data_IF_645618677627
#
_entry.id   IF_645618677627
#
_cell.length_a   1.000
_cell.length_b   1.000
_cell.length_c   1.000
_cell.angle_alpha   90.00
_cell.angle_beta   90.00
_cell.angle_gamma   90.00
#
_symmetry.space_group_name_H-M   'P 1'
#
loop_
_entity.id
_entity.type
_entity.pdbx_description
1 polymer ?
#
# COMPACT_ATOMS: atom_id res chain seq x y z
N UNK A 1 7.12 -18.39 9.20
CA UNK A 1 8.03 -19.35 8.97
C UNK A 1 7.77 -19.57 7.66
N UNK A 2 8.92 -20.38 7.10
CA UNK A 2 8.92 -20.25 5.29
C UNK A 2 7.78 -21.72 5.17
N UNK A 3 6.79 -21.31 4.88
CA UNK A 3 5.56 -21.77 4.75
C UNK A 3 4.71 -21.54 3.54
N UNK A 4 3.71 -22.30 2.76
CA UNK A 4 3.18 -22.15 1.59
C UNK A 4 1.78 -21.18 2.69
N UNK A 5 1.13 -20.83 3.98
CA UNK A 5 -0.05 -20.09 4.32
C UNK A 5 0.91 -18.77 4.65
N UNK A 6 1.96 -19.04 4.96
CA UNK A 6 3.38 -17.68 5.60
C UNK A 6 3.78 -16.60 4.37
N UNK A 7 3.98 -17.28 3.07
CA UNK A 7 3.81 -16.63 2.15
C UNK A 7 2.31 -15.89 1.42
N UNK A 8 1.29 -16.91 1.11
CA UNK A 8 0.09 -16.39 0.53
C UNK A 8 -1.00 -15.07 1.47
N UNK A 9 -0.61 -15.68 2.76
CA UNK A 9 -1.24 -14.48 3.16
C UNK A 9 -0.66 -13.26 3.58
N UNK A 10 0.56 -12.97 3.65
CA UNK A 10 1.27 -11.79 3.46
C UNK A 10 0.83 -10.82 2.19
N UNK A 11 1.13 -12.16 1.33
CA UNK A 11 1.08 -12.00 -0.45
C UNK A 11 -0.57 -11.43 -0.74
N UNK A 12 -1.06 -11.67 0.15
CA UNK A 12 -2.48 -11.18 -0.32
C UNK A 12 -3.11 -10.36 0.31
N UNK A 13 -2.23 -9.70 1.52
CA UNK A 13 -2.60 -8.48 1.97
C UNK A 13 -1.81 -7.53 0.93
N UNK A 14 -0.31 -7.68 0.39
CA UNK A 14 -0.29 -6.67 -0.32
C UNK A 14 -0.20 -6.35 -1.33
N UNK A 15 -1.08 -7.86 -1.63
CA UNK A 15 -2.41 -7.73 -3.30
C UNK A 15 -3.44 -6.69 -3.24
N UNK A 16 -3.87 -6.91 -1.75
CA UNK A 16 -5.37 -6.13 -1.83
C UNK A 16 -4.83 -4.55 -1.69
N UNK A 17 -3.86 -4.39 -0.64
CA UNK A 17 -3.68 -3.31 -0.49
C UNK A 17 -2.61 -2.39 -1.68
N UNK A 18 -1.94 -2.89 -2.70
CA UNK A 18 -1.38 -2.68 -4.06
C UNK A 18 -2.85 -2.43 -4.82
N UNK A 19 -3.87 -3.03 -5.27
CA UNK A 19 -4.76 -3.19 -5.91
C UNK A 19 -5.69 -1.86 -5.34
N UNK A 20 -6.07 -1.40 -4.28
CA UNK A 20 -6.63 -0.20 -3.84
C UNK A 20 -5.57 0.71 -4.03
N UNK A 21 -4.54 0.73 -3.91
CA UNK A 21 -3.57 1.86 -4.16
C UNK A 21 -3.90 2.67 -5.49
N UNK A 22 -3.39 1.46 -6.38
CA UNK A 22 -3.06 1.82 -7.80
C UNK A 22 -4.86 1.76 -8.62
N UNK A 23 -5.25 1.46 -8.05
CA UNK A 23 -7.33 1.88 -8.20
C UNK A 23 -7.09 3.61 -8.09
N UNK A 24 -6.82 3.99 -6.59
CA UNK A 24 -7.36 5.01 -6.10
C UNK A 24 -6.05 6.29 -6.69
N UNK A 25 -5.10 5.81 -6.82
CA UNK A 25 -4.53 6.75 -7.88
C UNK A 25 -4.61 7.00 -9.20
N UNK A 26 -4.68 6.01 -9.85
CA UNK A 26 -5.13 6.48 -11.06
C UNK A 26 -6.52 7.13 -11.15
N UNK A 27 -7.38 6.44 -10.05
CA UNK A 27 -9.01 7.34 -10.26
C UNK A 27 -8.55 8.96 -9.56
N UNK A 28 -7.61 9.23 -8.86
CA UNK A 28 -7.42 10.43 -8.41
C UNK A 28 -6.72 11.38 -9.54
N UNK A 29 -5.84 10.56 -9.94
CA UNK A 29 -4.91 11.20 -11.75
C UNK A 29 -5.99 12.06 -12.10
N UNK A 30 -7.16 11.08 -12.84
CA UNK A 30 -7.81 10.79 -13.82
C UNK A 30 -9.14 12.00 -13.66
N UNK A 31 -9.67 12.18 -12.49
CA UNK A 31 -10.71 13.25 -12.02
C UNK A 31 -9.78 15.10 -11.88
N UNK A 32 -8.60 14.74 -11.49
CA UNK A 32 -7.75 16.04 -10.90
C UNK A 32 -6.23 15.78 -10.97
N UNK A 33 -6.11 15.74 -12.95
CA UNK A 33 -4.56 15.88 -13.23
C UNK A 33 -3.84 17.05 -12.93
N UNK A 34 -4.51 18.83 -12.64
CA UNK A 34 -3.47 19.44 -12.50
C UNK A 34 -3.46 19.41 -10.82
N UNK A 35 -4.11 18.95 -10.11
CA UNK A 35 -4.33 19.20 -8.61
C UNK A 35 -3.71 17.92 -8.12
N UNK A 36 -3.21 16.61 -8.97
CA UNK A 36 -2.58 15.79 -8.25
C UNK A 36 -1.28 15.76 -7.07
N UNK A 37 -2.03 14.89 -6.16
CA UNK A 37 -0.86 14.85 -5.28
C UNK A 37 -1.17 13.79 -4.81
N UNK A 38 0.26 12.50 -4.52
CA UNK A 38 0.61 11.55 -4.33
C UNK A 38 0.17 11.10 -2.95
N UNK A 39 -0.57 10.44 -2.41
CA UNK A 39 -1.02 10.07 -0.88
C UNK A 39 -0.17 9.22 -1.18
N UNK A 40 0.12 8.40 0.33
CA UNK A 40 -0.12 7.23 0.91
C UNK A 40 -0.62 6.42 1.03
N UNK A 41 -1.95 6.58 1.81
CA UNK A 41 -2.94 5.82 1.78
C UNK A 41 -4.17 6.43 1.66
N UNK A 42 -5.62 5.51 1.43
CA UNK A 42 -6.46 6.82 0.63
C UNK A 42 -7.88 6.28 1.82
N UNK A 43 -8.17 7.44 2.20
CA UNK A 43 -10.03 7.35 2.75
C UNK A 43 -10.79 6.05 2.42
N UNK A 44 -11.32 5.25 3.15
CA UNK A 44 -12.78 4.90 2.56
C UNK A 44 -14.08 5.56 3.31
N UNK A 45 -15.14 5.31 2.33
CA UNK A 45 -16.43 5.56 2.89
C UNK A 45 -16.69 4.59 3.92
N UNK A 46 -16.87 5.80 5.40
CA UNK A 46 -17.63 4.98 6.72
C UNK A 46 -16.65 4.82 7.71
N UNK A 47 -15.11 4.25 7.50
CA UNK A 47 -13.93 4.00 7.65
C UNK A 47 -12.84 4.56 7.12
N UNK A 48 -12.92 5.76 7.56
CA UNK A 48 -11.77 7.02 6.81
C UNK A 48 -10.14 5.78 7.30
N UNK A 49 -9.63 5.35 7.85
CA UNK A 49 -8.54 4.34 8.58
C UNK A 49 -8.49 3.69 7.83
N UNK A 50 -9.32 2.83 6.71
CA UNK A 50 -9.89 0.99 6.67
C UNK A 50 -8.36 0.95 6.13
N UNK A 51 -7.52 1.39 5.16
CA UNK A 51 -6.33 0.84 4.73
C UNK A 51 -5.18 0.85 5.57
N UNK A 52 -5.65 1.28 6.31
CA UNK A 52 -4.10 1.56 7.90
C UNK A 52 -4.51 0.72 8.98
N UNK A 53 -5.98 0.51 8.80
CA UNK A 53 -6.11 -0.62 9.86
C UNK A 53 -6.06 -1.93 9.66
N UNK A 54 -6.94 -2.50 8.76
CA UNK A 54 -6.42 -3.49 7.99
C UNK A 54 -5.00 -3.85 7.96
N UNK A 55 -3.81 -3.18 7.38
CA UNK A 55 -2.05 -3.27 7.85
C UNK A 55 -2.35 -3.79 9.17
N UNK A 56 -2.62 -2.87 10.37
CA UNK A 56 -2.20 -2.73 11.35
C UNK A 56 -3.17 -4.17 12.13
N UNK A 57 -4.56 -4.49 11.55
CA UNK A 57 -4.61 -5.74 11.68
C UNK A 57 -4.19 -7.21 11.23
N UNK A 58 -3.45 -6.65 10.24
CA UNK A 58 -2.91 -7.84 9.49
C UNK A 58 -1.42 -8.36 10.14
N UNK A 59 -0.85 -7.08 9.95
CA UNK A 59 0.92 -6.77 11.41
C UNK A 59 0.95 -7.75 12.47
N UNK A 60 -0.76 -7.90 13.34
CA UNK A 60 -0.69 -7.80 14.23
C UNK A 60 -0.73 -9.67 14.78
N UNK A 61 -1.89 -9.64 13.35
CA UNK A 61 -2.07 -11.43 13.45
C UNK A 61 -1.27 -12.51 13.33
N UNK A 62 -0.09 -11.42 11.98
CA UNK A 62 0.93 -11.58 11.70
C UNK A 62 1.94 -12.29 12.88
N UNK A 63 2.45 -10.97 13.85
CA UNK A 63 3.46 -11.28 14.74
C UNK A 63 2.79 -12.64 16.16
N UNK A 64 1.44 -12.45 16.07
CA UNK A 64 0.99 -13.16 17.00
C UNK A 64 1.04 -14.91 16.41
N UNK A 65 0.98 -14.76 15.21
CA UNK A 65 1.30 -16.50 14.52
C UNK A 65 2.24 -16.68 14.60
N UNK A 66 3.15 -15.75 14.92
CA UNK A 66 5.07 -16.33 14.35
C UNK A 66 5.52 -16.54 16.12
N UNK A 67 5.17 -15.48 16.96
CA UNK A 67 5.65 -15.41 18.24
C UNK A 67 4.70 -16.41 19.47
N UNK A 68 3.52 -16.16 19.23
CA UNK A 68 2.82 -17.19 20.16
C UNK A 68 1.95 -18.02 19.41
N UNK A 69 1.04 -18.49 18.53
CA UNK A 69 0.27 -19.01 17.93
C UNK A 69 1.00 -20.62 17.61
N UNK A 70 1.89 -20.04 16.16
CA UNK A 70 2.93 -20.87 15.66
C UNK A 70 3.89 -21.88 16.62
N UNK A 71 4.69 -21.06 17.31
CA UNK A 71 5.56 -21.87 18.13
C UNK A 71 4.84 -23.10 19.14
N UNK A 72 5.82 -23.87 18.87
CA UNK A 72 5.65 -25.00 20.10
C UNK A 72 5.69 -24.57 21.35
N UNK A 73 4.90 -25.06 21.89
CA UNK A 73 4.17 -24.55 23.56
C UNK A 73 3.90 -23.30 23.50
N UNK A 74 3.44 -22.19 23.02
CA UNK A 74 3.16 -21.29 22.79
C UNK A 74 3.77 -19.84 23.51
N UNK A 75 5.04 -20.40 23.45
CA UNK A 75 5.83 -19.64 23.72
C UNK A 75 6.37 -19.18 23.18
N UNK A 76 7.40 -17.73 22.92
CA UNK A 76 8.53 -17.49 22.10
C UNK A 76 10.03 -17.59 22.48
N UNK A 77 9.98 -17.96 23.73
CA UNK A 77 11.04 -18.46 24.65
C UNK A 77 11.32 -19.29 24.76
N UNK A 78 12.53 -19.82 25.31
CA UNK A 78 12.70 -21.35 26.22
C UNK A 78 12.65 -21.14 27.60
N UNK A 79 12.91 -22.23 28.78
CA UNK A 79 12.45 -22.03 30.02
C UNK A 79 13.29 -21.08 30.33
N UNK A 80 14.93 -21.17 29.91
CA UNK A 80 15.30 -19.84 30.69
C UNK A 80 15.63 -18.47 29.97
N UNK A 81 14.79 -18.48 29.36
CA UNK A 81 14.37 -16.79 28.86
C UNK A 81 15.41 -16.75 27.41
N UNK A 82 15.93 -17.89 27.01
CA UNK A 82 16.82 -17.24 25.62
C UNK A 82 15.88 -17.43 24.41
N UNK A 83 15.79 -16.80 23.19
CA UNK A 83 15.60 -17.24 22.19
C UNK A 83 16.12 -18.63 21.47
N UNK A 84 14.94 -19.97 21.51
CA UNK A 84 14.94 -20.72 20.62
C UNK A 84 15.95 -20.47 19.35
N UNK A 85 16.59 -21.75 18.60
CA UNK A 85 17.55 -21.22 17.64
C UNK A 85 16.61 -21.51 16.32
N UNK A 86 15.35 -22.59 16.77
CA UNK A 86 14.23 -22.95 15.52
C UNK A 86 13.34 -21.57 15.12
N UNK A 87 13.04 -20.81 16.74
CA UNK A 87 12.06 -19.85 16.49
C UNK A 87 12.71 -18.15 16.26
N UNK A 88 14.30 -18.48 16.00
CA UNK A 88 14.87 -17.12 15.50
C UNK A 88 14.40 -16.36 14.23
N UNK A 89 13.80 -17.54 13.44
CA UNK A 89 13.26 -16.84 12.21
C UNK A 89 12.55 -16.14 12.43
N UNK A 90 10.88 -16.57 12.95
CA UNK A 90 9.93 -16.12 13.46
C UNK A 90 10.12 -14.70 13.93
N UNK A 91 11.17 -14.46 14.72
CA UNK A 91 11.33 -13.35 14.84
C UNK A 91 12.04 -12.41 14.05
N UNK A 92 12.53 -12.44 13.19
CA UNK A 92 12.98 -12.17 12.00
C UNK A 92 11.72 -11.44 11.49
N UNK A 93 10.71 -12.40 11.00
CA UNK A 93 9.55 -12.17 10.13
C UNK A 93 8.21 -11.32 11.13
N UNK A 94 8.41 -11.27 12.53
CA UNK A 94 7.77 -10.89 13.15
C UNK A 94 8.32 -9.26 13.55
N UNK A 95 9.63 -9.39 13.52
CA UNK A 95 10.75 -7.22 12.80
C UNK A 95 9.78 -6.91 11.92
N UNK A 96 9.52 -7.67 10.25
CA UNK A 96 9.26 -7.14 9.47
C UNK A 96 7.44 -6.34 10.02
N UNK A 97 6.78 -7.58 10.29
CA UNK A 97 5.24 -6.98 10.68
C UNK A 97 5.34 -5.69 11.21
N UNK A 98 6.55 -5.77 12.37
CA UNK A 98 6.18 -5.06 13.65
C UNK A 98 6.57 -3.21 12.66
N UNK A 99 7.21 -3.27 12.01
CA UNK A 99 7.46 -2.34 10.97
C UNK A 99 6.51 -1.96 10.37
N UNK A 100 5.85 -2.71 9.83
CA UNK A 100 4.44 -2.16 9.05
C UNK A 100 3.61 -1.95 9.74
N UNK A 101 3.44 -2.45 11.05
CA UNK A 101 2.72 -2.14 11.86
C UNK A 101 3.22 -0.64 12.67
N UNK A 102 4.30 -0.04 12.81
CA UNK A 102 4.84 1.08 13.32
C UNK A 102 4.00 1.98 12.72
N UNK A 103 4.64 1.82 10.85
CA UNK A 103 4.20 2.64 10.17
C UNK A 103 2.68 3.42 9.66
N UNK A 104 1.70 2.07 9.84
CA UNK A 104 0.57 2.23 9.98
C UNK A 104 -0.15 2.49 11.48
N UNK A 105 0.30 2.79 12.75
CA UNK A 105 0.14 3.60 13.54
C UNK A 105 0.59 4.81 13.46
N UNK A 106 1.79 5.03 13.10
CA UNK A 106 2.72 6.53 13.07
C UNK A 106 1.59 7.46 11.85
N UNK A 107 1.01 6.78 11.04
CA UNK A 107 0.21 7.62 9.95
C UNK A 107 -0.97 7.68 9.97
N UNK A 108 -1.75 7.14 11.19
CA UNK A 108 -3.32 7.08 11.75
C UNK A 108 -2.69 8.37 12.71
N UNK A 109 -1.95 8.52 13.84
CA UNK A 109 -1.30 9.13 15.10
C UNK A 109 -0.97 10.48 14.37
N UNK A 110 -0.69 11.03 13.18
CA UNK A 110 0.13 12.25 12.82
C UNK A 110 -1.41 12.47 11.61
N UNK A 111 -2.16 11.85 11.03
CA UNK A 111 -3.68 11.98 10.40
C UNK A 111 -4.40 13.00 11.80
N UNK A 112 -4.74 12.12 12.98
CA UNK A 112 -5.83 12.45 13.82
C UNK A 112 -5.17 14.10 14.51
N UNK A 113 -3.95 14.13 14.97
CA UNK A 113 -2.99 15.30 15.62
C UNK A 113 -2.96 16.44 14.13
N UNK A 114 -3.59 16.11 13.09
CA UNK A 114 -2.89 16.87 12.16
C UNK A 114 -1.94 18.06 12.33
N UNK A 115 -0.84 16.65 12.14
CA UNK A 115 0.61 17.42 12.55
C UNK A 115 0.70 18.22 11.52
N UNK A 116 2.37 19.26 11.31
CA UNK A 116 2.55 19.45 10.52
C UNK A 116 3.61 18.31 9.50
N UNK A 117 3.79 18.65 8.07
CA UNK A 117 4.87 17.50 7.77
C UNK A 117 4.22 15.84 7.83
N UNK A 118 2.70 16.14 7.90
CA UNK A 118 2.60 14.55 8.26
C UNK A 118 2.73 13.33 7.29
N UNK A 119 2.65 14.03 5.85
CA UNK A 119 3.14 13.09 4.92
C UNK A 119 4.17 13.05 4.47
N UNK A 120 5.40 13.57 4.84
CA UNK A 120 6.30 13.53 4.53
C UNK A 120 7.35 12.58 6.09
N UNK A 121 6.56 12.76 6.77
CA UNK A 121 6.62 11.43 8.13
C UNK A 121 6.02 9.86 7.49
N UNK A 122 5.00 9.99 7.26
CA UNK A 122 4.21 8.79 6.82
C UNK A 122 5.15 7.97 5.73
N UNK A 123 5.50 8.69 5.05
CA UNK A 123 6.64 8.55 3.75
C UNK A 123 8.22 7.94 4.10
N UNK A 124 8.62 8.43 4.99
CA UNK A 124 9.87 8.13 5.79
C UNK A 124 9.41 7.01 6.69
N UNK A 125 8.13 6.76 7.47
CA UNK A 125 7.90 5.71 8.33
C UNK A 125 7.65 4.44 7.23
N UNK A 126 7.18 4.72 6.07
CA UNK A 126 7.02 3.24 5.24
C UNK A 126 8.00 3.06 4.33
N UNK A 127 9.03 3.88 4.22
CA UNK A 127 10.04 3.65 3.72
C UNK A 127 11.22 2.90 4.78
N UNK A 128 11.03 3.26 5.75
CA UNK A 128 11.64 2.46 6.88
C UNK A 128 11.14 1.23 7.06
N UNK A 129 9.79 0.93 6.92
CA UNK A 129 9.43 -0.34 6.74
C UNK A 129 9.89 -1.19 5.91
N UNK A 130 9.69 -0.69 4.77
CA UNK A 130 10.19 -1.34 3.14
C UNK A 130 11.82 -1.22 3.16
N UNK A 131 12.58 -0.54 3.80
CA UNK A 131 14.21 -0.74 4.31
C UNK A 131 14.12 -1.88 4.91
N UNK A 132 13.85 -2.17 6.58
CA UNK A 132 13.53 -2.97 7.23
C UNK A 132 13.17 -4.49 6.66
N UNK A 133 11.94 -4.91 5.72
CA UNK A 133 11.88 -5.86 4.50
C UNK A 133 12.81 -6.49 4.36
N UNK A 134 13.70 -5.02 3.52
CA UNK A 134 14.17 -6.27 2.22
C UNK A 134 15.71 -5.95 2.82
N UNK A 135 16.27 -5.29 3.99
CA UNK A 135 17.39 -5.94 4.92
C UNK A 135 17.29 -6.99 5.79
N UNK A 136 15.80 -7.61 6.11
CA UNK A 136 15.89 -8.94 7.18
C UNK A 136 15.54 -9.78 5.39
N UNK A 137 14.68 -9.57 4.58
CA UNK A 137 14.95 -10.66 3.29
C UNK A 137 16.41 -11.07 2.40
N UNK A 138 17.08 -9.52 2.59
CA UNK A 138 18.32 -10.20 1.89
C UNK A 138 18.88 -11.00 3.10
N UNK A 139 19.03 -10.39 4.19
CA UNK A 139 19.88 -11.48 5.13
C UNK A 139 19.27 -12.77 5.27
N UNK A 140 18.24 -13.14 5.19
CA UNK A 140 17.26 -14.49 5.64
C UNK A 140 17.47 -15.27 4.45
N UNK A 141 17.21 -14.39 3.02
CA UNK A 141 17.60 -15.03 1.64
C UNK A 141 19.12 -15.60 1.49
N UNK A 142 20.00 -14.50 2.33
CA UNK A 142 21.58 -15.47 2.39
C UNK A 142 21.32 -16.80 3.12
N UNK A 143 20.38 -17.12 4.08
CA UNK A 143 20.48 -18.31 4.78
C UNK A 143 19.94 -19.85 3.44
N UNK A 144 19.17 -19.17 2.61
CA UNK A 144 18.67 -19.81 1.82
C UNK A 144 19.32 -20.07 0.39
N UNK A 145 20.12 -21.20 0.16
CA UNK A 145 20.41 -21.34 -0.94
C UNK A 145 19.65 -22.14 -2.26
N UNK A 146 19.60 -22.31 -3.13
CA UNK A 146 19.21 -22.95 -4.50
C UNK A 146 17.60 -22.32 -4.99
N UNK A 147 16.79 -23.05 -5.15
CA UNK A 147 15.73 -22.67 -5.79
C UNK A 147 14.74 -21.44 -5.38
N UNK A 148 14.65 -22.04 -3.74
CA UNK A 148 14.00 -20.61 -2.58
C UNK A 148 14.90 -19.65 -2.75
N UNK A 149 16.23 -19.57 -2.43
CA UNK A 149 17.14 -18.49 -2.78
C UNK A 149 16.68 -17.09 -4.39
N UNK A 150 16.26 -18.38 -5.16
CA UNK A 150 16.02 -17.33 -5.96
C UNK A 150 15.08 -16.69 -6.57
N UNK A 151 13.79 -17.20 -6.00
CA UNK A 151 12.63 -16.76 -5.34
C UNK A 151 12.56 -15.78 -4.61
N UNK A 152 13.41 -15.35 -3.60
CA UNK A 152 13.19 -14.30 -2.58
C UNK A 152 14.72 -13.32 -2.77
N UNK A 153 15.30 -13.66 -3.91
CA UNK A 153 16.57 -12.80 -4.64
C UNK A 153 15.12 -11.81 -5.70
N UNK A 154 14.77 -12.67 -6.19
CA UNK A 154 13.35 -11.90 -7.14
C UNK A 154 12.21 -10.62 -6.25
N UNK A 155 12.02 -11.63 -5.60
CA UNK A 155 10.77 -10.81 -4.46
C UNK A 155 11.88 -9.12 -3.67
N UNK A 156 13.15 -9.49 -3.45
CA UNK A 156 13.92 -7.75 -2.94
C UNK A 156 14.14 -7.32 -3.97
N UNK A 157 14.11 -7.82 -5.20
CA UNK A 157 14.32 -6.82 -6.28
C UNK A 157 12.88 -5.83 -6.71
N UNK A 158 11.64 -6.33 -6.12
CA UNK A 158 10.57 -5.74 -6.18
C UNK A 158 10.85 -4.96 -4.83
N UNK A 159 10.86 -5.35 -4.11
CA UNK A 159 10.80 -4.48 -2.57
C UNK A 159 11.55 -3.60 -2.74
N UNK A 160 12.46 -3.36 -3.66
CA UNK A 160 13.85 -2.26 -3.87
C UNK A 160 13.50 -1.34 -4.44
N UNK A 161 12.37 -2.20 -5.70
CA UNK A 161 11.46 -0.76 -6.36
C UNK A 161 10.69 0.22 -5.39
N UNK A 162 9.80 -0.98 -4.77
CA UNK A 162 8.84 -0.30 -3.44
C UNK A 162 9.40 0.80 -2.49
N UNK A 163 10.67 0.39 -2.22
CA UNK A 163 11.64 1.51 -1.35
C UNK A 163 12.38 2.63 -2.07
N UNK A 164 12.55 2.33 -3.40
CA UNK A 164 13.01 3.46 -4.18
C UNK A 164 11.79 4.72 -4.14
N UNK A 165 10.55 3.91 -4.90
CA UNK A 165 9.55 5.25 -5.29
C UNK A 165 9.44 5.62 -3.62
N UNK A 166 8.99 4.66 -2.88
CA UNK A 166 8.34 5.41 -1.93
C UNK A 166 9.30 7.19 -1.02
N UNK A 167 10.98 5.87 -0.84
CA UNK A 167 11.82 7.52 -0.95
C UNK A 167 11.56 8.71 -1.87
N UNK A 168 11.56 8.77 -3.45
CA UNK A 168 11.07 9.71 -4.03
C UNK A 168 10.05 10.35 -3.73
N UNK A 169 8.82 9.83 -3.87
CA UNK A 169 7.88 10.18 -2.90
C UNK A 169 7.70 11.71 -2.18
N UNK A 170 9.07 11.31 -1.65
CA UNK A 170 9.45 12.58 -0.60
C UNK A 170 9.38 13.96 -1.32
N UNK A 171 10.67 14.12 -1.94
CA UNK A 171 10.94 15.24 -3.22
C UNK A 171 10.06 15.09 -4.36
N UNK A 172 9.26 14.11 -4.78
CA UNK A 172 7.88 14.77 -5.92
C UNK A 172 6.96 14.31 -5.40
N UNK A 173 6.26 14.59 -4.44
CA UNK A 173 4.84 14.07 -4.01
C UNK A 173 3.78 14.62 -5.11
N UNK A 174 4.10 15.14 -6.44
CA UNK A 174 2.79 15.44 -7.39
C UNK A 174 3.42 14.48 -8.71
N UNK A 175 4.18 13.46 -8.46
CA UNK A 175 4.74 12.91 -9.55
C UNK A 175 3.50 11.76 -9.44
N UNK A 176 2.66 11.70 -10.21
CA UNK A 176 1.88 10.33 -10.62
C UNK A 176 2.41 9.09 -10.96
N UNK A 177 3.48 9.74 -11.60
CA UNK A 177 4.53 7.69 -12.21
C UNK A 177 5.03 7.10 -11.43
N UNK A 178 5.55 8.23 -9.94
CA UNK A 178 6.22 7.64 -9.24
C UNK A 178 4.97 6.84 -7.92
N UNK A 179 3.81 6.93 -7.67
CA UNK A 179 2.85 6.74 -7.26
C UNK A 179 2.58 5.47 -7.72
N UNK A 180 2.38 5.37 -9.40
CA UNK A 180 1.98 4.41 -10.31
C UNK A 180 2.87 3.16 -10.05
N UNK A 181 4.02 3.87 -10.01
CA UNK A 181 4.98 2.28 -9.78
C UNK A 181 5.41 2.26 -8.52
N UNK A 182 5.40 2.63 -7.69
CA UNK A 182 4.57 2.20 -6.05
C UNK A 182 3.79 1.45 -6.08
N UNK A 183 2.56 1.69 -6.47
CA UNK A 183 1.28 0.62 -6.35
C UNK A 183 1.86 -0.28 -7.02
N UNK A 184 2.23 -0.45 -8.24
CA UNK A 184 2.27 -1.46 -9.21
C UNK A 184 3.17 -2.40 -8.79
N UNK A 185 4.36 -2.32 -7.69
CA UNK A 185 5.21 -3.25 -7.26
C UNK A 185 4.86 -3.31 -5.91
N UNK A 186 3.64 -3.03 -5.04
CA UNK A 186 3.17 -3.58 -3.81
C UNK A 186 2.43 -4.92 -4.88
N UNK A 187 1.21 -4.60 -6.06
CA UNK A 187 0.99 -5.27 -6.60
C UNK A 187 1.44 -6.59 -6.82
N UNK A 188 2.74 -6.69 -7.61
CA UNK A 188 3.65 -7.11 -7.93
C UNK A 188 4.56 -8.19 -6.77
N UNK A 189 4.87 -7.63 -5.39
CA UNK A 189 5.18 -8.27 -4.41
C UNK A 189 4.36 -9.37 -4.02
N UNK A 190 2.95 -8.83 -3.96
CA UNK A 190 1.51 -9.48 -3.42
C UNK A 190 1.22 -10.85 -4.34
N UNK A 191 1.46 -10.58 -5.50
CA UNK A 191 1.25 -11.76 -6.57
C UNK A 191 2.49 -12.67 -6.45
N UNK A 192 3.89 -12.60 -6.76
CA UNK A 192 5.21 -13.15 -6.31
C UNK A 192 5.21 -13.89 -5.12
N UNK A 193 5.03 -13.31 -3.83
CA UNK A 193 4.61 -13.92 -2.47
C UNK A 193 3.79 -14.98 -2.97
N UNK A 194 2.03 -15.04 -3.49
CA UNK A 194 1.46 -16.14 -3.36
C UNK A 194 2.19 -16.96 -4.35
N UNK A 195 2.87 -16.71 -5.26
CA UNK A 195 3.11 -17.49 -6.38
C UNK A 195 4.42 -18.36 -5.67
N UNK A 196 5.26 -17.88 -5.20
CA UNK A 196 6.38 -18.50 -4.42
C UNK A 196 5.87 -19.72 -3.30
N UNK A 197 4.54 -19.14 -2.28
CA UNK A 197 4.10 -19.69 -1.66
C UNK A 197 3.67 -20.96 -2.33
N UNK A 198 2.82 -20.76 -3.27
CA UNK A 198 2.76 -21.98 -3.88
C UNK A 198 3.46 -23.00 -4.82
N UNK A 199 4.40 -22.26 -5.36
CA UNK A 199 5.34 -23.13 -5.98
C UNK A 199 6.22 -24.01 -5.44
N UNK A 200 6.92 -23.40 -4.01
CA UNK A 200 7.74 -23.92 -3.33
C UNK A 200 7.31 -25.27 -2.32
N UNK A 201 5.83 -24.93 -2.33
CA UNK A 201 5.32 -25.85 -1.18
C UNK A 201 3.96 -26.45 -1.73
N UNK A 202 3.80 -26.74 -3.09
CA UNK A 202 2.78 -27.87 -4.04
C UNK A 202 3.62 -29.09 -4.34
N UNK A 203 3.83 -30.32 -3.85
CA UNK A 203 4.73 -31.08 -4.27
C UNK A 203 4.82 -31.11 -5.98
N UNK A 204 3.40 -31.11 -6.91
CA UNK A 204 3.29 -31.34 -8.06
C UNK A 204 3.99 -30.32 -8.97
N UNK A 205 3.72 -29.21 -8.19
CA UNK A 205 4.52 -27.89 -9.00
C UNK A 205 5.96 -27.39 -8.83
N UNK A 206 7.24 -28.85 -8.59
CA UNK A 206 7.94 -28.59 -7.77
C UNK A 206 8.71 -28.63 -9.37
N UNK A 207 10.07 -28.21 -9.99
CA UNK A 207 10.53 -28.94 -10.92
C UNK A 207 11.44 -29.84 -10.92
N UNK A 208 11.17 -30.64 -12.17
CA UNK A 208 11.79 -32.06 -12.09
C UNK A 208 13.20 -32.05 -12.15
N UNK A 209 13.69 -33.16 -11.34
CA UNK A 209 14.86 -33.09 -10.79
C UNK A 209 14.95 -32.35 -9.69
N UNK A 210 14.14 -31.99 -9.10
CA UNK A 210 13.79 -31.52 -7.36
C UNK A 210 13.01 -31.91 -6.73
N UNK A 211 12.77 -31.82 -5.44
CA UNK A 211 12.09 -32.96 -4.34
C UNK A 211 11.85 -31.66 -3.06
N UNK A 212 11.21 -32.04 -2.59
CA UNK A 212 10.50 -31.02 -1.20
C UNK A 212 11.67 -32.13 0.08
N UNK A 213 12.70 -31.63 0.32
CA UNK A 213 13.42 -32.00 2.05
C UNK A 213 12.84 -31.39 3.05
N UNK A 214 12.72 -32.39 4.15
CA UNK A 214 12.51 -31.84 5.34
C UNK A 214 13.96 -31.37 5.92
N UNK A 215 13.91 -29.99 6.19
CA UNK A 215 15.40 -29.80 7.26
C UNK A 215 14.76 -28.40 7.84
N UNK A 216 15.75 -28.66 8.86
CA UNK A 216 15.76 -27.10 10.36
C UNK A 216 14.07 -26.91 10.66
N UNK A 217 13.23 -27.78 10.39
CA UNK A 217 11.69 -28.12 10.68
C UNK A 217 10.70 -27.12 9.74
N UNK A 218 11.42 -27.62 8.45
CA UNK A 218 10.18 -26.93 7.18
C UNK A 218 10.53 -27.40 5.77
N UNK A 219 9.93 -27.46 5.23
CA UNK A 219 10.37 -28.43 3.61
C UNK A 219 11.04 -26.96 2.67
N UNK A 220 11.81 -27.56 2.39
CA UNK A 220 13.20 -26.80 1.68
C UNK A 220 12.99 -27.67 0.21
N UNK A 221 12.88 -26.91 -0.87
CA UNK A 221 13.12 -27.45 -2.30
C UNK A 221 14.67 -27.94 -2.34
N UNK A 222 15.10 -28.95 -2.76
CA UNK A 222 16.47 -29.63 -3.28
C UNK A 222 16.39 -30.33 -4.61
N UNK A 223 17.08 -30.00 -4.61
CA UNK A 223 18.08 -30.45 -6.54
C UNK A 223 18.51 -31.76 -6.75
N UNK A 224 18.60 -32.80 -7.15
CA UNK A 224 19.78 -34.03 -7.07
C UNK A 224 20.94 -34.16 -7.94
N UNK A 225 20.76 -32.70 -8.81
CA UNK A 225 21.76 -32.47 -9.64
C UNK A 225 22.31 -30.63 -10.44
N UNK A 226 22.95 -30.44 -10.32
CA UNK A 226 23.29 -29.02 -10.70
C UNK A 226 22.61 -28.54 -12.25
N UNK A 227 22.44 -29.44 -12.80
CA UNK A 227 21.43 -29.69 -14.18
C UNK A 227 20.37 -28.93 -13.57
N UNK A 228 19.74 -29.82 -12.87
CA UNK A 228 18.37 -29.39 -12.34
C UNK A 228 17.86 -28.24 -11.45
N UNK A 229 19.06 -27.96 -10.71
CA UNK A 229 19.06 -26.67 -10.14
C UNK A 229 19.19 -25.92 -11.09
N UNK A 230 20.03 -25.15 -11.78
CA UNK A 230 20.18 -24.91 -13.30
C UNK A 230 18.72 -24.40 -13.93
N UNK A 231 18.07 -25.49 -14.22
CA UNK A 231 16.93 -25.39 -14.75
C UNK A 231 16.20 -25.04 -14.20
N UNK A 232 15.92 -25.52 -12.86
CA UNK A 232 14.60 -24.58 -11.55
C UNK A 232 15.16 -22.93 -11.23
N UNK A 233 16.26 -22.89 -11.60
CA UNK A 233 16.24 -21.36 -11.26
C UNK A 233 15.97 -20.64 -12.48
N UNK A 234 15.80 -21.31 -14.00
CA UNK A 234 15.80 -20.86 -15.15
C UNK A 234 14.22 -20.52 -15.25
N UNK A 235 13.69 -21.89 -15.12
CA UNK A 235 12.07 -21.69 -14.82
C UNK A 235 11.77 -20.37 -13.77
N UNK A 236 11.65 -20.40 -12.50
CA UNK A 236 11.44 -19.05 -11.58
C UNK A 236 12.00 -17.99 -12.56
N UNK A 237 12.93 -17.95 -12.92
CA UNK A 237 13.28 -16.53 -13.69
C UNK A 237 12.65 -16.24 -15.23
N UNK A 238 11.88 -17.22 -15.79
CA UNK A 238 11.06 -17.11 -16.84
C UNK A 238 9.77 -16.74 -16.30
N UNK A 239 9.32 -17.52 -15.20
CA UNK A 239 8.09 -17.26 -14.36
C UNK A 239 7.92 -15.52 -13.73
N UNK A 240 8.87 -15.46 -13.17
CA UNK A 240 8.61 -13.51 -12.74
C UNK A 240 9.01 -12.87 -13.81
N UNK A 241 9.46 -12.99 -15.01
CA UNK A 241 9.58 -12.36 -16.52
C UNK A 241 7.85 -12.17 -17.17
N UNK A 242 7.23 -13.26 -17.18
CA UNK A 242 6.04 -13.25 -16.83
C UNK A 242 5.22 -12.62 -16.13
N UNK A 243 5.54 -12.74 -15.37
CA UNK A 243 4.72 -12.40 -14.07
C UNK A 243 5.00 -10.42 -14.31
N UNK A 244 6.13 -10.19 -14.26
CA UNK A 244 6.75 -8.47 -14.61
C UNK A 244 5.76 -8.28 -15.59
N UNK A 245 5.47 -8.85 -16.96
CA UNK A 245 4.84 -8.72 -18.25
C UNK A 245 3.56 -8.66 -18.28
N UNK A 246 2.92 -9.74 -17.54
CA UNK A 246 1.65 -9.29 -17.19
C UNK A 246 1.49 -8.35 -16.38
N UNK A 247 2.14 -7.59 -15.32
CA UNK A 247 1.61 -7.10 -14.25
C UNK A 247 1.66 -5.68 -15.13
N UNK A 248 2.72 -5.18 -15.83
CA UNK A 248 2.55 -4.49 -16.43
C UNK A 248 1.32 -4.08 -18.01
N UNK A 249 1.08 -4.72 -18.58
CA UNK A 249 -0.11 -4.99 -19.55
C UNK A 249 -1.78 -4.90 -18.37
N UNK A 250 -1.44 -5.16 -17.03
CA UNK A 250 -2.63 -5.27 -16.36
C UNK A 250 -2.45 -3.63 -15.93
N UNK A 251 -1.59 -2.78 -15.90
CA UNK A 251 -1.24 -1.66 -14.86
C UNK A 251 -2.08 -0.98 -16.49
N UNK A 252 -1.25 -1.09 -17.65
CA UNK A 252 -1.67 -0.29 -18.41
C UNK A 252 -3.52 -0.29 -18.98
N UNK A 253 -3.84 -1.63 -18.71
CA UNK A 253 -5.49 -1.85 -19.21
C UNK A 253 -6.02 -1.24 -18.14
N UNK A 254 -5.48 -1.55 -16.45
CA UNK A 254 -6.60 -0.59 -15.60
C UNK A 254 -6.71 0.81 -15.81
N UNK A 255 -5.39 1.38 -16.03
CA UNK A 255 -5.29 2.42 -16.34
C UNK A 255 -6.41 3.19 -17.67
N UNK A 256 -6.42 2.79 -18.60
CA UNK A 256 -7.12 2.90 -19.96
C UNK A 256 -8.89 2.43 -19.48
N UNK A 257 -9.02 1.83 -18.49
CA UNK A 257 -10.37 1.34 -18.01
C UNK A 257 -10.78 2.57 -17.06
N UNK A 258 -9.85 2.73 -15.50
CA UNK A 258 -10.44 3.83 -15.06
C UNK A 258 -10.52 5.51 -15.64
N UNK A 259 -9.69 5.51 -16.34
CA UNK A 259 -9.65 7.16 -17.45
C UNK A 259 -10.68 6.98 -17.86
N UNK A 260 -11.40 5.93 -18.65
CA UNK A 260 -12.90 6.56 -19.40
C UNK A 260 -13.72 6.04 -18.27
N UNK A 261 -13.82 5.56 -17.23
CA UNK A 261 -15.01 5.58 -16.22
C UNK A 261 -15.08 6.86 -15.60
N UNK A 262 -13.97 7.45 -15.74
CA UNK A 262 -13.45 8.68 -14.44
C UNK A 262 -12.85 9.59 -15.27
N UNK A 263 -13.76 10.73 -16.02
CA UNK A 263 -13.49 11.82 -17.00
C UNK A 263 -13.21 12.94 -15.78
N UNK A 264 -12.33 14.03 -16.42
CA UNK A 264 -11.46 14.88 -15.35
C UNK A 264 -12.84 15.34 -14.98
N UNK A 265 -13.26 16.13 -13.91
CA UNK A 265 -14.02 17.18 -12.99
C UNK A 265 -13.90 18.41 -14.01
N UNK A 266 -14.74 19.03 -14.15
CA UNK A 266 -14.62 20.44 -15.12
C UNK A 266 -14.52 21.74 -13.62
N UNK A 267 -13.17 22.20 -14.46
CA UNK A 267 -13.17 23.42 -13.29
C UNK A 267 -14.03 24.55 -13.32
N UNK A 268 -14.77 25.07 -12.70
CA UNK A 268 -15.49 25.83 -12.12
C UNK A 268 -14.86 27.32 -11.55
N UNK A 269 -14.26 27.84 -13.00
CA UNK A 269 -13.89 29.18 -12.05
C UNK A 269 -14.81 29.99 -11.70
N UNK A 270 -14.75 30.74 -10.62
CA UNK A 270 -15.63 31.31 -10.04
C UNK A 270 -15.93 32.60 -10.95
N UNK A 271 -16.68 32.66 -11.12
CA UNK A 271 -17.75 34.09 -11.88
C UNK A 271 -17.04 35.32 -11.14
N UNK A 272 -16.16 36.26 -11.54
CA UNK A 272 -16.23 37.17 -11.12
C UNK A 272 -17.26 38.33 -11.64
N UNK A 273 -18.10 38.51 -11.09
CA UNK A 273 -18.88 39.61 -11.20
C UNK A 273 -18.62 41.32 -11.58
N UNK A 274 -18.01 40.97 -12.65
CA UNK A 274 -17.81 42.11 -13.43
C UNK A 274 -18.92 42.94 -13.42
N UNK A 275 -19.29 44.17 -12.66
CA UNK A 275 -20.29 44.89 -13.24
C UNK A 275 -18.98 45.97 -14.32
N UNK A 276 -19.40 46.77 -14.93
CA UNK A 276 -19.09 47.55 -15.89
C UNK A 276 -18.60 48.64 -15.44
N UNK A 277 -17.52 49.26 -16.36
CA UNK A 277 -16.40 50.10 -15.89
C UNK A 277 -16.65 51.50 -15.24
N UNK A 278 -15.59 52.01 -13.90
CA UNK A 278 -15.89 53.28 -14.25
C UNK A 278 -16.22 53.40 -12.76
N UNK A 279 -14.54 53.75 -11.76
CA UNK A 279 -15.04 54.36 -10.80
C UNK A 279 -13.89 54.25 -9.44
N UNK A 280 -12.82 54.83 -9.53
CA UNK A 280 -11.53 55.12 -8.68
C UNK A 280 -12.14 55.61 -7.52
N UNK A 281 -12.00 54.80 -5.80
CA UNK A 281 -12.22 55.61 -4.70
C UNK A 281 -11.43 54.75 -3.85
N UNK A 282 -10.86 55.46 -2.89
CA UNK A 282 -9.63 55.31 -1.89
C UNK A 282 -10.55 54.51 -0.35
N UNK A 283 -9.56 53.72 0.51
CA UNK A 283 -9.58 53.40 1.60
C UNK A 283 -10.37 54.75 2.76
N UNK A 284 -11.39 54.13 3.60
CA UNK A 284 -11.90 54.78 4.49
C UNK A 284 -12.16 54.30 5.94
N UNK A 285 -11.81 53.68 7.21
CA UNK A 285 -11.79 53.37 8.16
C UNK A 285 -13.47 54.34 8.99
N UNK A 286 -14.18 53.79 9.11
CA UNK A 286 -14.89 54.19 10.46
C UNK A 286 -15.72 53.17 11.03
N UNK A 287 -15.08 53.23 12.82
CA UNK A 287 -16.10 52.72 14.08
C UNK A 287 -17.29 52.60 13.64
N UNK A 288 -18.43 51.36 14.57
CA UNK A 288 -19.72 51.52 15.29
C UNK A 288 -20.70 52.20 15.08
N UNK A 289 -22.16 51.49 15.34
CA UNK A 289 -22.87 51.77 16.17
C UNK A 289 -24.22 50.67 15.96
N UNK A 290 -25.06 50.15 17.34
CA UNK A 290 -25.92 49.35 17.13
C UNK A 290 -27.61 49.80 16.62
N UNK A 291 -28.28 49.05 16.14
CA UNK A 291 -29.65 48.86 16.48
C UNK A 291 -30.83 49.76 16.17
N UNK A 292 -31.10 48.78 15.28
CA UNK A 292 -33.13 49.70 15.52
C UNK A 292 -33.74 49.16 14.44
N UNK A 293 -35.20 48.83 14.53
CA UNK A 293 -36.03 47.77 14.18
C UNK A 293 -37.06 48.58 13.18
N UNK A 294 -37.29 47.12 12.46
CA UNK A 294 -38.72 47.41 11.87
C UNK A 294 -38.77 47.80 10.35
N UNK A 295 -39.86 46.94 9.32
CA UNK A 295 -41.04 46.34 8.79
C UNK A 295 -40.70 46.97 6.78
N UNK A 296 -40.65 45.86 6.00
CA UNK A 296 -41.39 45.96 4.99
C UNK A 296 -41.57 44.17 4.97
N UNK A 297 -42.75 43.55 5.16
CA UNK A 297 -43.43 42.26 4.78
C UNK A 297 -43.78 42.43 3.73
N UNK A 298 -43.35 41.06 2.63
CA UNK A 298 -44.80 40.57 1.85
C UNK A 298 -43.69 40.13 0.39
N UNK A 299 -43.14 39.04 0.40
CA UNK A 299 -43.54 38.59 -0.92
C UNK A 299 -44.23 36.77 -0.59
N UNK A 300 -45.09 36.49 -1.48
CA UNK A 300 -45.39 35.61 -1.44
C UNK A 300 -46.68 35.41 -3.23
N UNK A 301 -46.07 34.83 -3.87
CA UNK A 301 -46.78 33.98 -4.77
C UNK A 301 -45.63 32.94 -5.46
N UNK A 302 -46.09 31.69 -4.90
CA UNK A 302 -45.41 30.52 -5.10
C UNK A 302 -46.06 29.78 -6.70
N UNK A 303 -44.78 29.17 -6.98
CA UNK A 303 -45.40 27.87 -8.18
C UNK A 303 -44.28 26.72 -7.78
N UNK A 304 -43.83 26.13 -7.19
CA UNK A 304 -43.33 25.04 -6.97
C UNK A 304 -43.55 24.03 -8.04
N UNK A 305 -43.17 23.12 -8.91
CA UNK A 305 -42.69 22.03 -9.32
C UNK A 305 -41.27 21.35 -9.52
N UNK A 306 -40.59 21.01 -8.08
CA UNK A 306 -40.27 19.79 -7.68
C UNK A 306 -39.44 19.11 -8.84
N UNK A 307 -38.33 18.89 -8.77
CA UNK A 307 -37.44 17.72 -9.21
C UNK A 307 -35.57 17.51 -8.51
N UNK A 308 -35.78 17.12 -7.24
CA UNK A 308 -34.53 17.08 -6.16
C UNK A 308 -33.55 16.41 -7.00
N UNK A 309 -32.39 16.47 -6.58
CA UNK A 309 -31.05 15.91 -6.20
C UNK A 309 -30.34 16.90 -5.17
N UNK A 310 -30.45 16.74 -3.90
CA UNK A 310 -30.08 17.75 -3.21
C UNK A 310 -28.13 17.47 -2.99
N UNK A 311 -27.40 18.55 -2.90
CA UNK A 311 -25.74 18.36 -2.78
C UNK A 311 -25.84 18.30 -1.27
N UNK A 312 -24.75 17.46 -1.32
CA UNK A 312 -24.31 16.74 -0.15
C UNK A 312 -23.00 18.14 0.81
N UNK A 313 -23.52 18.33 2.01
CA UNK A 313 -22.61 19.31 2.27
C UNK A 313 -21.20 18.53 3.11
N UNK A 314 -20.29 19.27 3.16
CA UNK A 314 -18.96 19.07 3.43
C UNK A 314 -18.53 19.80 4.66
N UNK A 315 -18.79 18.82 6.09
CA UNK A 315 -17.97 19.79 7.05
C UNK A 315 -16.67 19.39 7.48
N UNK A 316 -15.90 20.43 7.95
CA UNK A 316 -14.14 20.24 8.00
C UNK A 316 -14.22 19.40 8.98
#
# INVERSE_FOLDING_TARGET
MGTLVGHVAPGAGFLLIGLWQLFNHIRLFALRPDSYAAPLWFPARGVRHLELILIIAGTSASILMELVIGPAKHQPFDDDGTIPSDHLHNFEHASVSLALLAFAAVTIHMDRVRAPMRDAVSQLAAAAAFAQELLVFHLHSTDHMGVEGQFHWLLQTVVAVTLATTLLGIPCPRSFVVSLVRSASLVLQGVWLIVMGVMLWTPGLVSKGCFLNHEDGHDVVRCRTDEALHRAKALVNLQFSWYLTGTMVFVVVLYLQVSRLYPEEPQYLPLVKGGPAGGRFSVGDDHEDEDDMEAAKSTYYGQMVSGGTKPMEVER
#
